data_IF_952786268520
#
_entry.id   IF_952786268520
#
_cell.length_a   1.000
_cell.length_b   1.000
_cell.length_c   1.000
_cell.angle_alpha   90.00
_cell.angle_beta   90.00
_cell.angle_gamma   90.00
#
_symmetry.space_group_name_H-M   'P 1'
#
loop_
_entity.id
_entity.type
_entity.pdbx_description
1 polymer ?
#
# COMPACT_ATOMS: atom_id res chain seq x y z
N UNK A 1 -27.04 7.85 25.91
CA UNK A 1 -26.74 6.93 25.00
C UNK A 1 -25.24 7.75 24.65
N UNK A 2 -24.23 7.33 24.98
CA UNK A 2 -23.04 7.67 25.50
C UNK A 2 -21.44 6.91 24.21
N UNK A 3 -21.78 6.61 23.29
CA UNK A 3 -20.65 5.71 22.51
C UNK A 3 -20.76 5.51 21.33
N UNK A 4 -21.65 6.47 21.04
CA UNK A 4 -21.39 6.79 19.11
C UNK A 4 -20.37 7.54 18.57
N UNK A 5 -19.70 8.28 19.35
CA UNK A 5 -18.56 9.49 19.25
C UNK A 5 -17.43 8.70 19.00
N UNK A 6 -16.95 7.83 19.92
CA UNK A 6 -15.71 7.42 20.53
C UNK A 6 -15.58 6.26 19.57
N UNK A 7 -16.73 5.45 19.31
CA UNK A 7 -16.35 4.13 18.18
C UNK A 7 -16.43 4.54 16.78
N UNK A 8 -17.29 5.60 16.11
CA UNK A 8 -16.68 6.45 14.99
C UNK A 8 -15.20 6.36 14.98
N UNK A 9 -14.77 7.13 15.87
CA UNK A 9 -13.34 7.38 16.19
C UNK A 9 -12.23 6.44 15.49
N UNK A 10 -12.91 5.37 16.56
CA UNK A 10 -11.66 4.20 16.23
C UNK A 10 -12.20 3.30 15.12
N UNK A 11 -13.27 3.51 14.73
CA UNK A 11 -13.27 2.82 13.19
C UNK A 11 -13.13 3.64 12.11
N UNK A 12 -12.98 4.99 11.80
CA UNK A 12 -11.62 5.44 11.27
C UNK A 12 -10.33 5.44 11.22
N UNK A 13 -10.33 5.42 12.15
CA UNK A 13 -8.81 4.95 12.77
C UNK A 13 -8.34 3.43 12.07
N UNK A 14 -9.59 2.40 12.61
CA UNK A 14 -8.88 0.89 11.93
C UNK A 14 -9.08 1.08 10.46
N UNK A 15 -10.16 1.77 9.55
CA UNK A 15 -9.91 2.19 8.12
C UNK A 15 -8.91 2.76 7.43
N UNK A 16 -8.11 3.70 8.41
CA UNK A 16 -6.91 3.96 8.05
C UNK A 16 -5.79 3.33 7.97
N UNK A 17 -5.73 2.49 8.62
CA UNK A 17 -4.98 1.22 9.23
C UNK A 17 -5.50 0.01 8.34
N UNK A 18 -5.97 0.15 6.99
CA UNK A 18 -6.69 -0.93 6.72
C UNK A 18 -7.09 -2.11 7.08
N UNK A 19 -7.51 -1.96 8.39
CA UNK A 19 -7.69 -2.80 9.17
C UNK A 19 -9.40 -3.60 8.41
N UNK A 20 -9.85 -4.82 8.97
CA UNK A 20 -11.00 -5.03 8.36
C UNK A 20 -11.97 -5.16 9.89
N UNK A 21 -13.04 -4.60 9.71
CA UNK A 21 -14.31 -3.69 10.53
C UNK A 21 -15.55 -4.55 10.02
N UNK A 22 -16.21 -5.33 10.96
CA UNK A 22 -17.37 -6.39 10.95
C UNK A 22 -18.47 -5.60 11.61
N UNK A 23 -18.92 -4.81 10.95
CA UNK A 23 -20.29 -3.96 11.94
C UNK A 23 -21.66 -4.55 12.00
N UNK A 24 -21.93 -4.64 13.07
CA UNK A 24 -22.97 -6.05 13.28
C UNK A 24 -24.46 -4.70 13.47
N UNK A 25 -25.70 -4.64 12.77
CA UNK A 25 -26.51 -3.95 12.64
C UNK A 25 -27.43 -3.60 13.76
N UNK A 26 -27.96 -5.30 14.31
CA UNK A 26 -28.63 -4.96 15.97
C UNK A 26 -27.91 -4.29 16.77
N UNK A 27 -26.64 -4.00 16.94
CA UNK A 27 -26.24 -3.16 17.79
C UNK A 27 -26.36 -1.95 18.18
N UNK A 28 -27.48 -1.19 16.70
CA UNK A 28 -27.80 0.21 16.66
C UNK A 28 -26.67 1.41 16.22
N UNK A 29 -27.09 2.58 16.63
CA UNK A 29 -25.94 3.41 16.61
C UNK A 29 -24.81 3.55 15.20
N UNK A 30 -23.67 3.79 15.72
CA UNK A 30 -22.70 3.76 15.25
C UNK A 30 -22.19 2.56 14.04
N UNK A 31 -23.10 0.97 14.50
CA UNK A 31 -22.55 -0.18 14.05
C UNK A 31 -23.89 0.15 12.97
N UNK A 32 -24.86 0.78 13.29
CA UNK A 32 -25.89 0.52 11.73
C UNK A 32 -25.79 1.23 10.60
N UNK A 33 -24.78 2.76 11.19
CA UNK A 33 -24.46 3.69 10.37
C UNK A 33 -23.41 3.07 9.56
N UNK A 34 -21.91 2.44 9.88
CA UNK A 34 -21.43 1.81 9.17
C UNK A 34 -21.70 0.50 8.37
N UNK A 35 -22.53 -0.33 8.50
CA UNK A 35 -23.23 -1.43 8.11
C UNK A 35 -24.13 -0.73 6.80
N UNK A 36 -24.63 0.31 7.02
CA UNK A 36 -25.07 1.34 5.76
C UNK A 36 -23.66 1.41 4.80
N UNK A 37 -22.69 1.58 5.83
CA UNK A 37 -21.79 2.46 4.48
C UNK A 37 -21.02 0.89 3.56
N UNK A 38 -21.28 0.05 4.88
CA UNK A 38 -20.78 -0.96 4.05
C UNK A 38 -20.98 -2.06 3.11
N UNK A 39 -22.31 -1.49 3.57
CA UNK A 39 -23.43 -2.59 2.39
C UNK A 39 -23.04 -3.03 1.16
N UNK A 40 -22.42 -2.04 0.09
CA UNK A 40 -22.43 -2.20 -1.32
C UNK A 40 -21.04 -3.38 -0.88
N UNK A 41 -20.13 -3.04 -0.42
CA UNK A 41 -18.61 -3.34 -0.01
C UNK A 41 -19.10 -4.96 0.62
N UNK A 42 -19.66 -5.58 0.90
CA UNK A 42 -20.16 -6.85 1.62
C UNK A 42 -21.10 -7.22 0.77
N UNK A 43 -21.77 -6.64 0.47
CA UNK A 43 -22.79 -7.48 -0.54
C UNK A 43 -22.21 -8.45 -1.71
N UNK A 44 -20.96 -8.07 -2.11
CA UNK A 44 -19.88 -8.72 -2.82
C UNK A 44 -19.05 -10.07 -2.15
N UNK A 45 -19.41 -9.71 -1.09
CA UNK A 45 -18.25 -11.13 -0.09
C UNK A 45 -19.89 -12.14 0.17
N UNK A 46 -19.79 -13.08 -0.09
CA UNK A 46 -20.27 -14.27 0.16
C UNK A 46 -19.57 -15.31 1.39
N UNK A 47 -20.48 -15.95 2.02
CA UNK A 47 -19.97 -17.35 3.02
C UNK A 47 -21.05 -18.28 3.01
N UNK A 48 -20.93 -19.48 2.23
CA UNK A 48 -21.94 -20.59 2.29
C UNK A 48 -23.08 -19.84 0.94
N UNK A 49 -22.70 -19.44 0.16
CA UNK A 49 -23.38 -18.77 -1.05
C UNK A 49 -24.26 -17.85 -0.13
N UNK A 50 -24.03 -17.07 0.83
CA UNK A 50 -24.78 -15.86 1.19
C UNK A 50 -23.73 -14.72 1.42
N UNK A 51 -24.48 -13.76 0.71
CA UNK A 51 -23.71 -12.49 0.75
C UNK A 51 -23.61 -11.61 2.26
N UNK A 52 -22.35 -11.29 2.72
CA UNK A 52 -21.87 -11.28 4.33
C UNK A 52 -23.26 -10.33 4.68
N UNK A 53 -23.55 -9.04 4.16
CA UNK A 53 -24.56 -8.25 4.43
C UNK A 53 -25.80 -9.17 4.87
N UNK A 54 -26.80 -10.27 3.94
CA UNK A 54 -28.12 -10.64 4.32
C UNK A 54 -27.99 -11.44 5.84
N UNK A 55 -26.35 -11.92 6.26
CA UNK A 55 -26.07 -12.79 7.20
C UNK A 55 -25.94 -11.30 8.57
N UNK A 56 -25.23 -10.42 8.06
CA UNK A 56 -25.25 -9.16 9.74
C UNK A 56 -26.33 -8.94 9.35
N UNK A 57 -27.27 -8.30 8.44
CA UNK A 57 -28.48 -7.82 8.83
C UNK A 57 -29.88 -8.67 9.09
N UNK A 58 -29.49 -9.71 9.30
CA UNK A 58 -30.74 -10.68 9.59
C UNK A 58 -29.81 -11.22 11.41
N UNK A 59 -28.80 -10.89 11.65
CA UNK A 59 -28.74 -11.44 12.55
C UNK A 59 -29.45 -10.59 13.63
N UNK A 60 -30.30 -11.64 14.47
CA UNK A 60 -30.88 -11.28 15.87
C UNK A 60 -30.53 -12.33 17.10
N UNK A 61 -29.87 -13.62 16.68
CA UNK A 61 -29.51 -14.81 17.86
C UNK A 61 -28.39 -15.80 16.65
N UNK A 62 -27.60 -14.43 15.83
CA UNK A 62 -26.39 -15.37 14.88
C UNK A 62 -25.42 -16.08 16.07
N UNK A 63 -24.99 -17.46 15.67
CA UNK A 63 -23.59 -17.97 16.73
C UNK A 63 -22.19 -17.52 16.19
N UNK A 64 -21.79 -17.43 17.49
CA UNK A 64 -20.19 -17.04 17.34
C UNK A 64 -19.60 -17.34 16.00
N UNK A 65 -19.98 -18.48 15.77
CA UNK A 65 -19.02 -19.45 14.72
C UNK A 65 -19.56 -18.42 13.58
N UNK A 66 -20.60 -18.23 13.34
CA UNK A 66 -20.49 -17.02 11.70
C UNK A 66 -20.32 -15.63 11.98
N UNK A 67 -19.94 -14.94 12.91
CA UNK A 67 -18.66 -14.05 13.16
C UNK A 67 -17.52 -14.12 13.19
N UNK A 68 -17.05 -15.53 13.43
CA UNK A 68 -15.78 -16.27 13.46
C UNK A 68 -15.10 -16.23 12.02
N UNK A 69 -16.47 -17.12 11.17
CA UNK A 69 -16.66 -17.35 9.81
C UNK A 69 -16.04 -16.07 9.00
N UNK A 70 -16.88 -15.06 9.32
CA UNK A 70 -16.94 -13.32 8.30
C UNK A 70 -15.49 -12.80 8.61
N UNK A 71 -14.83 -13.02 9.74
CA UNK A 71 -14.29 -12.34 10.40
C UNK A 71 -12.94 -12.98 9.77
N UNK A 72 -12.99 -14.51 9.89
CA UNK A 72 -11.68 -14.96 9.22
C UNK A 72 -11.61 -14.79 7.56
N UNK A 73 -13.17 -14.89 6.89
CA UNK A 73 -12.87 -14.83 5.23
C UNK A 73 -12.64 -12.76 4.70
N UNK A 74 -13.10 -11.77 6.15
CA UNK A 74 -12.79 -10.83 5.86
C UNK A 74 -11.26 -10.84 6.14
N UNK A 75 -10.23 -11.37 7.08
CA UNK A 75 -9.00 -11.43 7.58
C UNK A 75 -8.51 -12.00 6.28
N UNK A 76 -8.51 -13.34 5.92
CA UNK A 76 -8.04 -13.72 4.48
C UNK A 76 -8.20 -13.07 3.50
N UNK A 77 -9.43 -12.40 2.94
CA UNK A 77 -9.23 -11.41 2.02
C UNK A 77 -8.83 -10.17 2.06
N UNK A 78 -8.69 -9.58 3.67
CA UNK A 78 -7.39 -8.83 3.43
C UNK A 78 -6.02 -9.54 3.45
N UNK A 79 -5.40 -10.25 4.22
CA UNK A 79 -4.55 -10.87 3.79
C UNK A 79 -4.35 -11.59 2.50
N UNK A 80 -5.45 -11.61 1.35
CA UNK A 80 -4.91 -11.74 0.14
C UNK A 80 -5.40 -10.97 -0.81
N UNK A 81 -5.82 -9.65 -0.55
CA UNK A 81 -4.94 -8.37 -0.46
C UNK A 81 -3.98 -8.27 0.25
N UNK A 82 -2.69 -8.98 -0.46
CA UNK A 82 -1.23 -9.00 0.15
C UNK A 82 -1.19 -7.31 -0.36
N UNK A 83 -1.43 -6.07 0.81
CA UNK A 83 -1.23 -5.25 0.18
C UNK A 83 0.12 -4.72 -0.36
N UNK A 84 -0.02 -4.55 -1.46
CA UNK A 84 1.49 -4.65 -2.81
C UNK A 84 2.17 -3.46 -2.12
N UNK A 85 3.44 -4.27 -1.29
CA UNK A 85 4.02 -2.86 -0.12
C UNK A 85 5.28 -2.15 -1.46
N UNK A 86 4.95 -1.65 -1.29
CA UNK A 86 6.17 -0.56 -1.89
C UNK A 86 6.91 0.26 -0.87
N UNK A 87 8.00 0.30 -1.74
CA UNK A 87 10.17 0.85 -1.50
C UNK A 87 10.06 2.29 -2.35
N UNK A 88 10.15 3.02 -1.40
CA UNK A 88 10.44 4.65 -2.80
C UNK A 88 11.55 4.95 -1.97
N UNK A 89 12.87 5.04 -3.16
CA UNK A 89 14.42 5.16 -2.99
C UNK A 89 14.00 6.49 -3.85
N UNK A 90 14.58 7.78 -3.27
CA UNK A 90 14.95 8.91 -3.22
C UNK A 90 16.55 9.54 -2.90
N UNK A 91 16.60 10.93 -3.87
CA UNK A 91 17.62 11.28 -3.25
C UNK A 91 17.05 12.84 -2.35
N UNK A 92 17.95 12.94 -1.79
CA UNK A 92 17.46 14.35 -0.77
C UNK A 92 16.69 15.79 -0.99
N UNK A 93 17.16 16.16 -2.33
CA UNK A 93 16.65 16.74 -3.29
C UNK A 93 15.52 16.61 -3.91
N UNK A 94 15.04 15.49 -3.84
CA UNK A 94 13.77 14.89 -4.96
C UNK A 94 12.69 14.64 -3.32
N UNK A 95 12.82 14.83 -2.36
CA UNK A 95 11.82 14.99 -1.19
C UNK A 95 10.58 15.20 -1.71
N UNK A 96 10.12 16.47 -2.17
CA UNK A 96 8.95 17.09 -2.87
C UNK A 96 8.65 15.84 -4.08
N UNK A 97 8.97 15.31 -4.54
CA UNK A 97 8.12 14.11 -5.12
C UNK A 97 8.24 13.10 -4.91
N UNK A 98 8.95 12.56 -3.90
CA UNK A 98 8.61 11.65 -2.93
C UNK A 98 7.63 11.47 -2.39
N UNK A 99 7.55 12.47 -1.44
CA UNK A 99 5.86 12.90 -0.56
C UNK A 99 4.93 13.10 -1.71
N UNK A 100 5.12 13.66 -2.54
CA UNK A 100 3.59 13.69 -3.69
C UNK A 100 3.80 12.15 -3.94
N UNK A 101 4.21 11.45 -4.40
CA UNK A 101 4.45 10.01 -4.66
C UNK A 101 3.73 9.27 -3.64
N UNK A 102 3.86 9.40 -2.49
CA UNK A 102 3.64 8.20 -1.37
C UNK A 102 2.46 9.31 -1.31
N UNK A 103 1.76 10.27 -1.14
CA UNK A 103 0.54 10.61 -1.01
C UNK A 103 -0.16 10.21 -2.06
N UNK A 104 -0.11 9.82 -3.49
CA UNK A 104 -0.94 9.08 -4.44
C UNK A 104 -1.19 7.71 -4.14
N UNK A 105 -0.21 6.96 -3.74
CA UNK A 105 0.24 5.73 -3.66
C UNK A 105 -0.82 5.40 -2.00
N UNK A 106 -1.01 5.58 -0.77
CA UNK A 106 -1.51 6.11 0.24
C UNK A 106 -3.28 6.50 -0.46
N UNK A 107 -3.44 6.69 -1.48
CA UNK A 107 -4.85 7.52 -1.73
C UNK A 107 -5.25 6.41 -2.35
N UNK A 108 -4.70 5.50 -3.08
CA UNK A 108 -4.63 4.12 -3.71
C UNK A 108 -5.22 2.63 -2.70
N UNK A 109 -4.61 3.09 -1.27
CA UNK A 109 -4.71 2.28 -0.08
C UNK A 109 -3.36 1.17 0.07
N UNK A 110 -2.45 1.90 -0.58
CA UNK A 110 -0.64 1.04 -1.12
C UNK A 110 -0.08 1.30 0.30
N UNK A 111 0.54 0.00 1.18
CA UNK A 111 1.51 0.41 2.13
C UNK A 111 2.45 0.91 1.46
N UNK A 112 3.31 1.81 1.97
CA UNK A 112 4.95 2.13 1.66
C UNK A 112 5.59 2.05 2.99
N UNK A 113 6.90 1.46 2.89
CA UNK A 113 7.75 1.20 3.60
C UNK A 113 8.80 1.98 3.08
N UNK A 114 9.04 3.02 4.33
CA UNK A 114 10.10 3.99 4.20
C UNK A 114 10.60 4.10 5.73
N UNK A 115 12.07 4.24 5.31
CA UNK A 115 12.64 4.57 6.67
C UNK A 115 12.68 5.80 7.32
N UNK A 116 11.68 6.37 8.60
CA UNK A 116 11.49 7.55 9.46
C UNK A 116 12.95 8.13 9.35
N UNK A 117 14.12 7.48 9.37
CA UNK A 117 15.06 8.35 9.75
C UNK A 117 15.56 9.20 8.54
N UNK A 118 15.70 10.59 8.69
CA UNK A 118 16.54 11.52 7.98
C UNK A 118 17.75 11.29 8.01
N UNK A 119 18.19 10.47 6.66
CA UNK A 119 19.27 9.59 6.59
C UNK A 119 20.19 11.28 5.77
N UNK A 120 20.83 11.22 6.90
CA UNK A 120 22.14 12.23 7.11
C UNK A 120 22.89 11.47 6.34
N UNK A 121 23.44 12.44 5.03
CA UNK A 121 24.66 11.58 4.60
C UNK A 121 25.91 11.31 5.49
N UNK A 122 26.26 10.05 5.52
CA UNK A 122 27.38 9.71 6.25
C UNK A 122 27.36 8.15 7.37
N UNK A 123 26.07 7.75 7.45
CA UNK A 123 26.23 6.28 8.26
C UNK A 123 26.11 4.88 7.03
N UNK A 124 26.48 4.23 7.68
CA UNK A 124 26.84 2.87 6.57
C UNK A 124 25.26 2.61 6.79
N UNK A 125 25.23 1.91 5.16
CA UNK A 125 23.71 1.53 4.64
C UNK A 125 23.31 0.51 5.78
N UNK A 126 22.00 1.80 6.60
CA UNK A 126 21.60 0.60 7.60
C UNK A 126 21.02 -0.84 6.92
N UNK A 127 21.30 -2.04 7.93
CA UNK A 127 20.82 -2.99 7.84
C UNK A 127 19.13 -3.11 7.72
N UNK A 128 18.68 -2.01 8.25
CA UNK A 128 17.56 -1.48 8.35
C UNK A 128 17.09 -0.93 6.76
N UNK A 129 17.14 -0.79 6.05
CA UNK A 129 16.80 -0.24 4.90
C UNK A 129 17.11 -1.55 3.92
N UNK A 130 18.38 -2.30 4.24
CA UNK A 130 18.31 -3.65 3.19
C UNK A 130 17.03 -4.35 3.67
N UNK A 131 16.99 -4.37 4.75
CA UNK A 131 15.29 -5.11 5.33
C UNK A 131 14.14 -5.07 4.77
N UNK A 132 13.95 -3.50 4.52
CA UNK A 132 12.83 -3.37 3.93
C UNK A 132 13.14 -3.05 3.16
N UNK A 133 13.66 -3.22 2.01
CA UNK A 133 13.99 -3.58 0.13
C UNK A 133 13.61 -5.04 0.50
N UNK A 134 13.88 -6.27 0.96
CA UNK A 134 13.81 -7.53 1.41
C UNK A 134 12.36 -7.75 1.28
N UNK A 135 11.97 -7.09 1.87
CA UNK A 135 10.49 -7.32 2.38
C UNK A 135 9.22 -6.90 1.47
N UNK A 136 9.61 -5.86 0.37
CA UNK A 136 8.86 -4.86 -0.46
C UNK A 136 8.57 -6.11 -1.47
N UNK A 137 7.47 -5.88 -2.15
CA UNK A 137 6.77 -6.33 -3.60
C UNK A 137 7.61 -5.62 -4.59
N UNK A 138 7.31 -4.24 -4.83
CA UNK A 138 7.94 -3.31 -5.31
C UNK A 138 8.76 -2.11 -4.92
N UNK A 139 9.89 -2.01 -5.34
CA UNK A 139 10.59 -1.10 -5.18
C UNK A 139 10.61 0.02 -6.22
N UNK A 140 10.75 1.22 -6.02
CA UNK A 140 10.62 2.48 -7.03
C UNK A 140 11.53 3.48 -6.61
N UNK A 141 12.46 3.72 -7.62
CA UNK A 141 13.62 4.48 -7.54
C UNK A 141 13.14 5.90 -8.23
N UNK A 142 13.37 7.33 -7.97
CA UNK A 142 13.14 8.32 -8.60
C UNK A 142 14.02 8.48 -8.80
N UNK A 143 14.19 8.45 -10.32
CA UNK A 143 15.61 8.52 -10.75
C UNK A 143 15.65 9.87 -11.41
N UNK A 144 16.41 11.04 -11.30
CA UNK A 144 17.04 12.33 -11.37
C UNK A 144 18.75 11.88 -11.62
N UNK A 145 19.05 13.11 -11.96
CA UNK A 145 20.30 13.48 -12.51
C UNK A 145 20.98 13.50 -10.62
N UNK A 146 20.27 14.09 -9.60
CA UNK A 146 20.73 14.11 -8.18
C UNK A 146 21.01 12.36 -7.64
N UNK A 147 19.57 11.54 -7.97
CA UNK A 147 19.62 10.40 -7.87
C UNK A 147 20.95 9.58 -8.18
N UNK A 148 21.36 9.77 -9.75
CA UNK A 148 22.31 9.02 -10.42
C UNK A 148 23.89 9.73 -9.57
N UNK A 149 24.39 10.74 -9.28
CA UNK A 149 25.20 11.46 -8.49
C UNK A 149 25.46 10.64 -6.86
N UNK A 150 24.26 10.26 -6.56
CA UNK A 150 24.19 9.60 -5.03
C UNK A 150 24.78 8.18 -5.15
N UNK A 151 25.82 7.65 -4.54
CA UNK A 151 26.16 6.67 -4.27
C UNK A 151 25.22 5.80 -3.30
N UNK A 152 24.97 6.52 -2.76
CA UNK A 152 23.93 5.71 -1.79
C UNK A 152 22.56 5.15 -2.61
N UNK A 153 22.08 5.85 -3.36
CA UNK A 153 20.82 5.74 -4.21
C UNK A 153 21.37 4.21 -5.23
N UNK A 154 22.37 4.87 -5.79
CA UNK A 154 22.98 4.00 -6.68
C UNK A 154 23.20 2.43 -6.34
N UNK A 155 23.17 1.75 -4.65
CA UNK A 155 23.66 1.11 -4.46
C UNK A 155 22.11 0.55 -3.59
N UNK A 156 21.50 1.14 -3.30
CA UNK A 156 19.85 0.77 -2.90
C UNK A 156 19.39 -0.08 -4.03
N UNK A 157 19.62 0.77 -5.45
CA UNK A 157 19.02 0.17 -6.96
C UNK A 157 19.50 -1.29 -7.40
N UNK A 158 21.13 -0.83 -7.53
CA UNK A 158 21.57 -2.30 -7.56
C UNK A 158 21.21 -3.37 -6.55
N UNK A 159 20.91 -3.40 -5.13
CA UNK A 159 20.72 -4.40 -4.16
C UNK A 159 19.23 -4.89 -4.65
N UNK A 160 18.04 -3.90 -5.07
CA UNK A 160 17.03 -3.97 -5.59
C UNK A 160 16.86 -5.14 -6.88
N UNK A 161 17.81 -4.44 -7.63
CA UNK A 161 18.06 -5.35 -8.64
C UNK A 161 18.55 -6.50 -8.81
N UNK A 162 19.18 -6.93 -7.85
CA UNK A 162 19.73 -8.52 -7.50
C UNK A 162 18.69 -9.24 -6.45
N UNK A 163 18.04 -8.55 -6.35
CA UNK A 163 16.52 -9.23 -5.69
C UNK A 163 15.52 -9.07 -6.48
N UNK A 164 15.69 -8.71 -7.31
CA UNK A 164 14.46 -9.14 -8.87
C UNK A 164 14.74 -10.20 -9.57
N UNK A 165 16.37 -10.80 -9.84
CA UNK A 165 17.15 -11.39 -10.45
C UNK A 165 16.71 -12.77 -9.20
N UNK A 166 16.86 -12.90 -8.07
CA UNK A 166 16.81 -13.76 -7.45
C UNK A 166 14.81 -14.11 -6.59
N UNK A 167 14.36 -13.67 -7.53
CA UNK A 167 12.52 -13.36 -7.39
C UNK A 167 12.08 -13.35 -5.97
N UNK A 168 12.76 -12.51 -5.11
CA UNK A 168 12.82 -12.45 -4.15
C UNK A 168 11.70 -10.62 -4.00
N UNK A 169 11.89 -9.85 -4.59
CA UNK A 169 10.93 -8.53 -4.98
C UNK A 169 10.00 -8.95 -6.69
N UNK A 170 9.19 -8.34 -7.12
CA UNK A 170 8.28 -8.80 -7.04
C UNK A 170 8.77 -7.90 -8.73
N UNK A 171 8.85 -6.28 -8.42
CA UNK A 171 9.43 -5.50 -9.55
C UNK A 171 10.12 -4.76 -8.87
N UNK A 172 10.85 -3.78 -9.91
CA UNK A 172 11.64 -2.53 -10.02
C UNK A 172 11.32 -1.74 -10.99
N UNK A 173 11.25 -0.49 -10.53
CA UNK A 173 10.39 0.70 -11.43
C UNK A 173 10.83 2.05 -11.10
N UNK A 174 11.60 2.59 -12.19
CA UNK A 174 12.50 3.62 -12.76
C UNK A 174 11.18 5.09 -12.81
N UNK A 175 11.12 6.04 -12.10
CA UNK A 175 10.77 6.90 -12.48
C UNK A 175 11.28 8.21 -12.67
N UNK A 176 11.08 8.64 -13.84
CA UNK A 176 12.25 9.49 -14.21
C UNK A 176 11.74 11.12 -13.91
N UNK A 177 12.39 11.60 -12.81
CA UNK A 177 11.63 12.75 -12.50
C UNK A 177 12.48 14.30 -13.58
N UNK A 178 13.80 13.88 -14.25
CA UNK A 178 14.18 14.88 -14.68
C UNK A 178 14.64 15.05 -16.25
N UNK A 179 14.15 13.61 -17.05
CA UNK A 179 14.55 13.08 -18.26
C UNK A 179 15.92 12.72 -18.36
N UNK A 180 16.66 12.22 -17.20
CA UNK A 180 18.23 12.10 -16.80
C UNK A 180 18.14 10.71 -17.54
N UNK A 181 18.89 10.45 -18.55
CA UNK A 181 19.44 9.33 -19.19
C UNK A 181 19.64 7.77 -18.60
N UNK A 182 19.07 6.95 -18.59
CA UNK A 182 18.95 5.59 -18.27
C UNK A 182 20.39 4.85 -18.52
N UNK A 183 21.49 3.65 -18.51
CA UNK A 183 21.70 3.45 -18.79
C UNK A 183 21.19 1.85 -19.01
N UNK A 184 21.80 1.20 -20.14
CA UNK A 184 21.32 -0.37 -20.66
C UNK A 184 20.69 -1.28 -19.49
N UNK A 185 21.65 -1.34 -18.45
CA UNK A 185 20.99 -1.93 -17.11
C UNK A 185 19.73 -1.55 -16.71
N UNK A 186 19.38 -0.39 -16.69
CA UNK A 186 18.05 0.34 -16.12
C UNK A 186 16.86 0.29 -17.03
N UNK A 187 17.39 0.49 -18.40
CA UNK A 187 16.52 0.49 -19.31
C UNK A 187 15.95 -0.87 -19.88
N UNK A 188 16.06 -1.72 -19.12
CA UNK A 188 15.62 -3.47 -18.59
C UNK A 188 14.30 -3.61 -17.46
N UNK A 189 14.57 -2.23 -16.63
CA UNK A 189 13.79 -2.15 -15.69
C UNK A 189 12.36 -1.59 -16.27
N UNK A 190 11.18 -1.31 -15.73
CA UNK A 190 9.76 -0.41 -16.01
C UNK A 190 10.51 1.11 -15.61
N UNK A 191 10.38 1.90 -16.68
CA UNK A 191 10.71 3.18 -16.68
C UNK A 191 9.48 3.91 -16.94
N UNK A 192 9.04 4.85 -16.20
CA UNK A 192 7.58 5.93 -16.25
C UNK A 192 8.12 6.90 -16.23
N UNK A 193 7.73 8.20 -17.38
CA UNK A 193 8.00 9.81 -16.74
C UNK A 193 7.34 10.01 -15.45
N UNK A 194 8.11 11.13 -14.76
CA UNK A 194 7.57 11.68 -13.54
C UNK A 194 7.89 12.95 -13.10
N UNK A 195 8.16 13.81 -14.25
CA UNK A 195 8.47 15.18 -14.28
C UNK A 195 7.72 15.58 -14.07
N UNK A 196 6.12 16.23 -14.36
CA UNK A 196 5.23 16.69 -13.95
C UNK A 196 4.20 16.41 -13.07
N UNK A 197 3.76 16.77 -12.36
CA UNK A 197 2.46 16.26 -11.44
C UNK A 197 1.38 15.07 -11.89
N UNK A 198 1.02 15.65 -13.08
CA UNK A 198 0.35 14.74 -13.91
C UNK A 198 0.89 13.23 -14.56
N UNK A 199 2.01 13.45 -15.18
CA UNK A 199 2.87 12.22 -15.22
C UNK A 199 3.12 11.27 -14.11
N UNK A 200 3.04 11.98 -12.70
CA UNK A 200 3.97 11.03 -11.64
C UNK A 200 2.12 10.36 -11.08
N UNK A 201 0.98 10.85 -11.65
CA UNK A 201 -0.45 10.60 -11.08
C UNK A 201 -0.65 8.89 -11.94
N UNK A 202 0.13 9.99 -13.47
CA UNK A 202 -0.62 8.58 -14.63
C UNK A 202 0.49 7.18 -14.48
N UNK A 203 1.51 7.49 -14.06
CA UNK A 203 2.85 6.61 -13.32
C UNK A 203 2.18 5.60 -12.55
N UNK A 204 1.71 6.34 -11.13
CA UNK A 204 1.20 5.49 -9.73
C UNK A 204 -0.29 5.03 -10.64
N UNK A 205 -1.25 5.74 -11.40
CA UNK A 205 -2.19 4.79 -12.06
C UNK A 205 -2.32 3.30 -12.45
N UNK A 206 -0.91 3.07 -13.37
CA UNK A 206 -0.39 2.01 -14.21
C UNK A 206 0.11 1.35 -12.95
N UNK A 207 0.93 1.85 -12.75
CA UNK A 207 2.01 0.75 -11.75
C UNK A 207 0.84 -0.07 -11.05
N UNK A 208 -0.02 0.95 -10.43
CA UNK A 208 -1.37 -0.07 -9.69
C UNK A 208 -2.07 -1.21 -9.92
N UNK A 209 -2.68 -0.93 -11.50
CA UNK A 209 -3.31 -1.71 -12.39
C UNK A 209 -2.73 -2.75 -12.93
N UNK A 210 -1.01 -2.62 -12.45
CA UNK A 210 -0.10 -3.62 -13.60
C UNK A 210 0.30 -5.01 -12.18
N UNK A 211 -0.32 -4.83 -10.88
CA UNK A 211 -0.18 -5.39 -9.26
C UNK A 211 -0.70 -6.95 -10.01
N UNK A 212 -1.89 -6.89 -10.82
CA UNK A 212 -2.68 -7.90 -10.82
C UNK A 212 -2.50 -9.00 -12.34
N UNK A 213 -1.61 -8.47 -12.82
CA UNK A 213 -0.79 -9.36 -14.09
C UNK A 213 0.33 -10.03 -13.88
#
# INVERSE_FOLDING_TARGET
MAGATSTRLVCHLAMDKGKPIIPIPCFGGASEDLFEFFRYRYAKIKVDDKPVVALLGSWRNGTDEQVVKIAEILFKKHQTQSSHTYFISYSWKDCVSADHIETLLRREHRPILRDEADIQAGEPISNRVHALIEVCDTFIALWSSQYSQSQWCTAELEYAAKLLHTKKIKRVILLNLDNHPLSLLQANQLSEPATTRRDRELAILKMTRDEVS
#
